data_IF_551269684075
#
_entry.id   IF_551269684075
#
_cell.length_a   1.000
_cell.length_b   1.000
_cell.length_c   1.000
_cell.angle_alpha   90.00
_cell.angle_beta   90.00
_cell.angle_gamma   90.00
#
_symmetry.space_group_name_H-M   'P 1'
#
loop_
_entity.id
_entity.type
_entity.pdbx_description
1 polymer ?
#
# COMPACT_ATOMS: atom_id res chain seq x y z
N UNK A 1 -24.57 6.86 -5.63
CA UNK A 1 -24.83 7.03 -3.75
C UNK A 1 -25.01 5.77 -3.10
N UNK A 2 -25.77 5.26 -3.24
CA UNK A 2 -26.18 3.58 -3.10
C UNK A 2 -24.77 2.69 -2.71
N UNK A 3 -24.46 2.69 -3.94
CA UNK A 3 -22.98 1.81 -3.88
C UNK A 3 -22.17 2.38 -3.05
N UNK A 4 -21.69 3.82 -2.87
CA UNK A 4 -20.99 4.32 -2.22
C UNK A 4 -21.21 4.16 -0.29
N UNK A 5 -22.66 4.28 -0.20
CA UNK A 5 -22.86 3.87 1.51
C UNK A 5 -22.91 2.50 1.53
N UNK A 6 -23.08 1.27 0.59
CA UNK A 6 -22.68 0.14 0.73
C UNK A 6 -21.08 -0.31 0.86
N UNK A 7 -20.39 0.62 0.16
CA UNK A 7 -19.26 0.58 0.52
C UNK A 7 -18.74 0.89 1.83
N UNK A 8 -19.28 1.84 2.38
CA UNK A 8 -19.23 2.31 3.87
C UNK A 8 -19.06 1.26 5.00
N UNK A 9 -20.23 0.68 4.83
CA UNK A 9 -20.91 -0.42 5.30
C UNK A 9 -20.28 -1.89 5.27
N UNK A 10 -19.57 -1.80 4.26
CA UNK A 10 -18.72 -3.19 3.33
C UNK A 10 -17.46 -2.81 5.08
N UNK A 11 -16.90 -1.61 4.25
CA UNK A 11 -15.35 -1.67 5.19
C UNK A 11 -15.53 -1.39 6.75
N UNK A 12 -16.66 -0.43 6.71
CA UNK A 12 -16.99 -1.02 8.57
C UNK A 12 -17.46 -1.40 9.28
N UNK A 13 -18.12 -2.77 8.67
CA UNK A 13 -18.66 -3.58 9.37
C UNK A 13 -17.13 -4.79 8.70
N UNK A 14 -16.28 -4.89 8.08
CA UNK A 14 -15.24 -5.87 7.93
C UNK A 14 -14.25 -5.57 8.66
N UNK A 15 -13.96 -4.29 9.15
CA UNK A 15 -13.12 -3.99 10.21
C UNK A 15 -13.55 -4.33 11.33
N UNK A 16 -14.61 -3.93 11.89
CA UNK A 16 -15.77 -4.88 12.89
C UNK A 16 -15.21 -5.83 13.24
N UNK A 17 -15.78 -7.01 12.27
CA UNK A 17 -15.87 -8.34 12.26
C UNK A 17 -14.26 -8.97 12.77
N UNK A 18 -13.27 -8.32 12.16
CA UNK A 18 -11.59 -8.75 11.77
C UNK A 18 -11.22 -8.44 13.11
N UNK A 19 -11.46 -7.09 13.73
CA UNK A 19 -11.09 -6.93 14.87
C UNK A 19 -11.23 -7.36 16.21
N UNK A 20 -12.86 -7.50 16.03
CA UNK A 20 -13.57 -8.07 17.37
C UNK A 20 -13.85 -9.37 16.83
N UNK A 21 -12.76 -10.57 16.00
CA UNK A 21 -12.46 -11.45 16.00
C UNK A 21 -13.98 -12.60 15.96
N UNK A 22 -14.82 -12.25 14.71
CA UNK A 22 -16.30 -12.54 15.24
C UNK A 22 -16.45 -13.63 14.47
N UNK A 23 -16.95 -14.28 14.51
CA UNK A 23 -17.81 -15.87 14.05
C UNK A 23 -19.10 -15.76 13.67
N UNK A 24 -18.83 -15.43 12.28
CA UNK A 24 -19.93 -15.33 11.51
C UNK A 24 -21.22 -16.21 11.12
N UNK A 25 -22.54 -16.70 11.15
CA UNK A 25 -23.54 -17.61 10.85
C UNK A 25 -23.56 -17.73 9.55
N UNK A 26 -23.27 -18.69 9.33
CA UNK A 26 -23.28 -19.32 7.74
C UNK A 26 -24.62 -19.48 7.06
N UNK A 27 -24.50 -18.88 5.64
CA UNK A 27 -25.94 -18.76 4.95
C UNK A 27 -26.49 -20.12 4.83
N UNK A 28 -27.71 -20.08 4.65
CA UNK A 28 -28.50 -21.41 4.71
C UNK A 28 -28.26 -22.06 3.12
N UNK A 29 -28.03 -23.39 2.89
CA UNK A 29 -28.24 -23.95 1.45
C UNK A 29 -29.38 -23.45 0.78
N UNK A 30 -30.83 -23.82 1.53
CA UNK A 30 -31.97 -23.34 0.99
C UNK A 30 -31.83 -21.68 0.81
N UNK A 31 -31.23 -20.67 1.13
CA UNK A 31 -31.17 -18.94 0.53
C UNK A 31 -30.22 -19.48 0.05
N UNK A 32 -29.02 -19.87 0.00
CA UNK A 32 -28.31 -20.03 -1.29
C UNK A 32 -29.10 -20.19 -2.89
N UNK A 33 -29.91 -21.49 -2.28
CA UNK A 33 -30.40 -22.12 -3.58
C UNK A 33 -31.31 -20.95 -4.49
N UNK A 34 -31.37 -19.74 -3.87
CA UNK A 34 -32.50 -18.56 -4.77
C UNK A 34 -31.75 -17.83 -5.99
N UNK A 35 -30.29 -18.08 -5.79
CA UNK A 35 -29.38 -17.86 -6.27
C UNK A 35 -28.21 -18.40 -7.47
N UNK A 36 -29.19 -19.22 -8.51
CA UNK A 36 -28.22 -20.56 -9.10
C UNK A 36 -27.02 -20.17 -9.97
N UNK A 37 -26.63 -19.04 -10.35
CA UNK A 37 -25.45 -18.64 -10.55
C UNK A 37 -24.55 -18.14 -9.88
N UNK A 38 -25.07 -17.72 -8.92
CA UNK A 38 -23.63 -17.71 -7.36
C UNK A 38 -23.13 -19.15 -7.41
N UNK A 39 -24.52 -19.75 -6.87
CA UNK A 39 -24.32 -21.40 -6.91
C UNK A 39 -23.05 -21.58 -7.20
N UNK A 40 -23.48 -21.63 -9.06
CA UNK A 40 -21.78 -21.93 -9.82
C UNK A 40 -21.01 -21.48 -9.76
N UNK A 41 -20.82 -20.17 -9.56
CA UNK A 41 -19.19 -19.67 -9.24
C UNK A 41 -18.83 -20.00 -7.52
N UNK A 42 -19.46 -20.43 -6.87
CA UNK A 42 -19.16 -21.28 -5.72
C UNK A 42 -18.78 -22.59 -6.43
N UNK A 43 -19.19 -23.32 -6.74
CA UNK A 43 -19.29 -24.87 -7.37
C UNK A 43 -17.93 -24.53 -7.91
N UNK A 44 -18.13 -23.71 -8.86
CA UNK A 44 -16.79 -24.01 -9.84
C UNK A 44 -14.75 -23.44 -8.69
N UNK A 45 -14.76 -22.73 -7.81
CA UNK A 45 -14.26 -22.61 -7.13
C UNK A 45 -13.59 -23.85 -6.40
N UNK A 46 -14.98 -24.81 -5.37
CA UNK A 46 -14.96 -25.50 -4.71
C UNK A 46 -14.27 -27.12 -5.60
N UNK A 47 -14.84 -27.12 -7.47
CA UNK A 47 -13.96 -28.05 -7.94
C UNK A 47 -12.71 -27.88 -8.42
N UNK A 48 -12.08 -26.32 -7.83
CA UNK A 48 -10.34 -26.20 -8.37
C UNK A 48 -10.06 -26.62 -6.70
N UNK A 49 -10.28 -26.84 -6.02
CA UNK A 49 -9.65 -27.03 -4.65
C UNK A 49 -9.81 -26.55 -3.29
N UNK A 50 -10.84 -25.32 -3.83
CA UNK A 50 -10.90 -24.23 -2.50
C UNK A 50 -11.95 -24.53 -1.54
N UNK A 51 -11.86 -24.36 -0.37
CA UNK A 51 -13.42 -24.35 0.13
C UNK A 51 -13.58 -22.69 0.70
N UNK A 52 -15.22 -22.66 0.75
CA UNK A 52 -16.03 -21.50 1.07
C UNK A 52 -16.91 -21.64 2.00
N UNK A 53 -16.22 -20.85 3.12
CA UNK A 53 -17.13 -20.42 4.11
C UNK A 53 -18.14 -19.09 3.68
N UNK A 54 -19.40 -19.18 2.83
CA UNK A 54 -20.54 -17.96 3.02
C UNK A 54 -21.20 -17.69 4.04
N UNK A 55 -21.33 -16.53 4.91
CA UNK A 55 -21.59 -16.28 5.82
C UNK A 55 -22.44 -14.58 5.96
N UNK A 56 -23.40 -15.11 6.55
CA UNK A 56 -24.12 -13.47 6.78
C UNK A 56 -23.42 -12.54 8.12
N UNK A 57 -22.57 -11.09 7.31
CA UNK A 57 -21.88 -10.42 8.36
C UNK A 57 -22.57 -9.34 8.58
N UNK A 58 -24.24 -9.44 8.72
CA UNK A 58 -25.15 -8.39 9.07
C UNK A 58 -25.22 -7.76 10.62
N UNK A 59 -24.63 -9.07 11.32
CA UNK A 59 -24.34 -8.64 12.70
C UNK A 59 -26.08 -8.62 13.30
N UNK A 60 -26.61 -9.21 13.38
CA UNK A 60 -28.15 -9.68 13.46
C UNK A 60 -29.08 -8.67 12.78
N UNK A 61 -29.15 -8.76 11.31
CA UNK A 61 -29.81 -8.03 10.59
C UNK A 61 -29.36 -6.34 10.53
N UNK A 62 -28.63 -6.44 11.20
CA UNK A 62 -28.21 -4.78 11.41
C UNK A 62 -27.33 -3.27 10.14
N UNK A 63 -26.98 -4.59 9.45
CA UNK A 63 -25.87 -3.83 7.79
C UNK A 63 -26.51 -4.61 6.62
N UNK A 64 -26.43 -4.10 5.66
CA UNK A 64 -26.34 -4.74 4.76
C UNK A 64 -25.16 -5.57 4.10
N UNK A 65 -23.99 -6.74 5.08
CA UNK A 65 -23.36 -7.17 4.39
C UNK A 65 -23.33 -8.40 4.49
N UNK A 66 -22.43 -8.96 3.46
CA UNK A 66 -21.86 -10.91 3.77
C UNK A 66 -20.66 -10.71 3.14
N UNK A 67 -20.30 -11.72 3.88
CA UNK A 67 -18.81 -12.20 3.94
C UNK A 67 -18.64 -13.49 3.11
N UNK A 68 -17.98 -13.94 2.28
CA UNK A 68 -17.24 -15.08 1.76
C UNK A 68 -15.68 -15.07 1.99
N UNK A 69 -15.46 -16.12 2.36
CA UNK A 69 -14.23 -16.71 3.01
C UNK A 69 -13.90 -17.82 1.98
N UNK A 70 -12.38 -17.55 1.07
CA UNK A 70 -11.64 -18.94 0.40
C UNK A 70 -10.30 -19.33 1.64
N UNK A 71 -10.85 -20.46 1.92
CA UNK A 71 -9.95 -21.52 2.53
C UNK A 71 -9.21 -22.19 1.50
N UNK A 72 -7.30 -22.28 1.57
CA UNK A 72 -6.96 -23.27 0.49
C UNK A 72 -6.07 -24.21 1.48
N UNK A 73 -7.24 -25.54 1.13
CA UNK A 73 -6.46 -26.69 1.95
C UNK A 73 -4.97 -27.57 1.99
N UNK A 74 -4.66 -26.41 0.75
CA UNK A 74 -3.30 -26.83 0.46
C UNK A 74 -1.90 -26.31 1.09
N UNK A 75 -2.17 -25.10 1.72
CA UNK A 75 -0.80 -24.52 2.87
C UNK A 75 -1.60 -24.02 3.58
N UNK A 76 -2.90 -24.18 4.22
CA UNK A 76 -3.72 -23.68 5.27
C UNK A 76 -4.23 -22.09 5.06
N UNK A 77 -3.68 -21.55 3.87
CA UNK A 77 -4.36 -20.11 4.12
C UNK A 77 -5.84 -19.89 3.60
N UNK A 78 -6.04 -18.13 4.66
CA UNK A 78 -7.67 -17.93 4.09
C UNK A 78 -7.67 -16.46 3.31
N UNK A 79 -8.50 -15.98 2.32
CA UNK A 79 -9.14 -15.05 2.51
C UNK A 79 -10.18 -14.29 2.46
N UNK A 80 -10.54 -13.91 3.04
CA UNK A 80 -12.14 -13.46 3.50
C UNK A 80 -12.22 -11.96 2.46
N UNK A 81 -13.39 -12.14 1.76
CA UNK A 81 -13.57 -10.83 0.59
C UNK A 81 -15.03 -10.75 1.43
N UNK A 82 -15.39 -9.31 1.57
CA UNK A 82 -16.87 -8.73 1.97
C UNK A 82 -17.15 -8.11 1.06
N UNK A 83 -18.66 -8.17 0.90
CA UNK A 83 -19.81 -6.68 0.13
C UNK A 83 -20.98 -6.39 0.65
N UNK A 84 -21.16 -5.09 -0.03
CA UNK A 84 -22.45 -4.76 0.67
C UNK A 84 -23.30 -4.50 -0.06
N UNK A 85 -24.50 -4.43 -0.45
CA UNK A 85 -25.60 -3.88 -0.98
C UNK A 85 -27.17 -3.74 -0.29
N UNK A 86 -27.66 -3.06 0.12
CA UNK A 86 -29.03 -3.32 -0.05
C UNK A 86 -30.17 -4.62 -0.41
N UNK A 87 -30.35 -4.99 -1.74
CA UNK A 87 -30.44 -6.45 -2.17
C UNK A 87 -29.45 -7.67 -1.92
N UNK A 88 -29.98 -8.46 -0.89
CA UNK A 88 -28.98 -9.44 -0.74
C UNK A 88 -27.85 -10.30 -1.66
N UNK A 89 -28.95 -10.95 -2.71
CA UNK A 89 -28.08 -10.80 -4.31
C UNK A 89 -26.99 -10.20 -4.28
N UNK A 90 -27.37 -9.04 -4.41
CA UNK A 90 -26.17 -8.28 -5.19
C UNK A 90 -24.89 -8.07 -4.19
N UNK A 91 -25.50 -8.26 -3.03
CA UNK A 91 -23.89 -8.06 -1.89
C UNK A 91 -23.54 -9.34 -1.84
N UNK A 92 -24.10 -10.22 -1.96
CA UNK A 92 -23.33 -11.85 -2.20
C UNK A 92 -22.53 -12.07 -3.46
N UNK A 93 -23.44 -11.54 -4.40
CA UNK A 93 -22.95 -11.40 -5.62
C UNK A 93 -21.03 -10.76 -5.68
N UNK A 94 -21.25 -9.78 -5.42
CA UNK A 94 -20.61 -8.60 -5.22
C UNK A 94 -19.40 -9.07 -4.45
N UNK A 95 -19.46 -9.86 -3.19
CA UNK A 95 -18.38 -10.14 -2.34
C UNK A 95 -17.92 -11.54 -3.17
N UNK A 96 -18.38 -12.19 -3.89
CA UNK A 96 -17.82 -13.37 -4.56
C UNK A 96 -17.02 -13.09 -5.76
N UNK A 97 -17.27 -11.94 -6.58
CA UNK A 97 -16.46 -11.53 -7.83
C UNK A 97 -15.59 -10.85 -7.14
N UNK A 98 -15.34 -9.98 -6.09
CA UNK A 98 -14.00 -9.14 -5.78
C UNK A 98 -12.88 -10.35 -5.12
N UNK A 99 -13.47 -11.14 -4.77
CA UNK A 99 -12.56 -12.71 -4.39
C UNK A 99 -11.55 -12.68 -5.42
N UNK A 100 -12.29 -12.91 -6.81
CA UNK A 100 -11.54 -13.16 -8.01
C UNK A 100 -10.89 -11.81 -8.86
N UNK A 101 -11.26 -10.55 -8.34
CA UNK A 101 -10.63 -9.56 -9.01
C UNK A 101 -9.36 -9.33 -9.01
N UNK A 102 -9.18 -9.51 -10.45
CA UNK A 102 -7.46 -9.58 -10.66
C UNK A 102 -6.97 -10.55 -10.55
N UNK A 103 -7.11 -11.80 -10.25
CA UNK A 103 -6.09 -12.77 -9.57
C UNK A 103 -6.22 -13.78 -10.47
N UNK A 104 -6.03 -14.28 -11.04
CA UNK A 104 -6.14 -16.16 -11.27
C UNK A 104 -6.47 -16.89 -10.24
N UNK A 105 -6.82 -18.06 -11.10
CA UNK A 105 -7.07 -19.43 -9.94
C UNK A 105 -5.77 -19.43 -9.04
N UNK A 106 -4.45 -19.32 -9.88
CA UNK A 106 -3.03 -19.68 -9.88
C UNK A 106 -2.55 -18.92 -9.00
N UNK A 107 -3.30 -17.88 -8.56
CA UNK A 107 -2.63 -16.94 -8.05
C UNK A 107 -3.15 -16.49 -6.50
N UNK A 108 -3.35 -17.16 -5.87
CA UNK A 108 -4.19 -17.25 -4.99
C UNK A 108 -3.53 -18.04 -3.36
N UNK A 109 -2.39 -17.95 -3.42
CA UNK A 109 -1.01 -18.58 -2.79
C UNK A 109 -0.41 -17.30 -1.89
N UNK A 110 -0.88 -16.29 -2.07
CA UNK A 110 -0.11 -15.05 -1.53
C UNK A 110 -1.00 -14.35 0.51
N UNK A 111 -1.33 -15.54 0.36
CA UNK A 111 -2.28 -15.45 1.91
C UNK A 111 -2.06 -16.05 2.85
N UNK A 112 -2.33 -15.39 4.48
CA UNK A 112 -2.06 -16.19 5.33
C UNK A 112 -2.00 -17.22 6.15
N UNK A 113 -2.12 -17.92 6.95
CA UNK A 113 -2.70 -19.12 7.87
C UNK A 113 -3.03 -17.99 8.99
N UNK A 114 -4.83 -18.53 9.52
CA UNK A 114 -5.36 -17.46 10.56
C UNK A 114 -4.51 -17.83 11.67
N UNK A 115 -4.16 -16.65 12.97
CA UNK A 115 -3.96 -16.72 14.03
C UNK A 115 -4.74 -16.57 15.08
N UNK A 116 -4.21 -17.11 16.25
CA UNK A 116 -4.87 -16.50 17.37
C UNK A 116 -4.58 -15.37 18.50
N UNK A 117 -3.77 -14.38 17.94
CA UNK A 117 -3.09 -13.04 18.50
C UNK A 117 -4.16 -12.67 18.23
N UNK A 118 -4.89 -12.10 18.95
CA UNK A 118 -5.89 -10.76 18.89
C UNK A 118 -5.73 -9.34 18.76
N UNK A 119 -4.47 -9.35 19.51
CA UNK A 119 -3.98 -8.29 19.63
C UNK A 119 -3.08 -8.06 17.65
N UNK A 120 -2.92 -8.68 17.35
CA UNK A 120 -2.04 -8.86 16.17
C UNK A 120 -3.04 -8.49 14.78
N UNK A 121 -4.46 -9.17 15.29
CA UNK A 121 -5.16 -9.02 14.21
C UNK A 121 -6.08 -8.11 14.57
N UNK A 122 -6.20 -6.90 15.48
CA UNK A 122 -7.02 -6.09 15.73
C UNK A 122 -6.33 -4.63 15.52
N UNK A 123 -4.92 -5.22 15.30
CA UNK A 123 -3.95 -3.74 14.86
C UNK A 123 -3.82 -3.21 13.77
N UNK A 124 -4.26 -1.56 13.71
CA UNK A 124 -4.62 -0.61 13.01
C UNK A 124 -3.37 -1.49 11.40
N UNK A 125 -2.88 -1.99 11.43
CA UNK A 125 -1.67 -1.99 10.55
C UNK A 125 -2.08 -3.58 9.41
N UNK A 126 -3.26 -4.24 10.36
CA UNK A 126 -3.69 -5.42 10.10
C UNK A 126 -4.60 -4.94 9.27
N UNK A 127 -5.66 -4.39 10.11
CA UNK A 127 -6.80 -3.65 8.87
C UNK A 127 -6.11 -2.96 7.38
N UNK A 128 -5.39 -1.75 7.87
CA UNK A 128 -4.90 -1.51 6.48
C UNK A 128 -4.29 -2.53 5.65
N UNK A 129 -3.60 -3.47 6.03
CA UNK A 129 -3.27 -4.70 4.74
C UNK A 129 -4.76 -5.48 4.36
N UNK A 130 -5.68 -5.22 5.54
CA UNK A 130 -7.10 -5.70 4.64
C UNK A 130 -7.52 -4.56 3.54
N UNK A 131 -7.16 -3.35 3.83
CA UNK A 131 -7.84 -2.60 2.85
C UNK A 131 -7.13 -2.52 1.44
N UNK A 132 -5.99 -2.48 1.35
CA UNK A 132 -4.65 -2.29 0.42
C UNK A 132 -4.92 -3.34 -0.45
N UNK A 133 -4.65 -4.82 -0.11
CA UNK A 133 -4.46 -6.12 -0.99
C UNK A 133 -5.51 -7.08 -0.15
N UNK A 134 -5.72 -7.05 1.19
CA UNK A 134 -6.37 -8.81 1.86
C UNK A 134 -5.73 -9.14 2.19
N UNK A 135 -4.19 -9.07 2.09
CA UNK A 135 -3.48 -9.76 3.30
C UNK A 135 -3.37 -10.07 4.47
N UNK A 136 -3.83 -9.49 5.27
CA UNK A 136 -3.99 -9.06 6.60
C UNK A 136 -4.67 -10.25 7.67
N UNK A 137 -3.93 -10.70 8.39
CA UNK A 137 -4.71 -11.84 9.24
C UNK A 137 -5.71 -11.79 10.00
N UNK A 138 -6.30 -13.10 9.64
CA UNK A 138 -7.72 -13.05 10.38
C UNK A 138 -7.62 -13.98 11.55
N UNK A 139 -8.46 -13.87 12.43
CA UNK A 139 -8.42 -14.98 13.66
C UNK A 139 -8.87 -16.55 13.39
N UNK A 140 -8.30 -17.27 13.73
CA UNK A 140 -8.91 -19.04 14.13
C UNK A 140 -10.47 -18.48 14.84
N UNK A 141 -11.02 -17.22 15.65
CA UNK A 141 -12.40 -17.33 15.94
C UNK A 141 -13.54 -17.25 14.79
N UNK A 142 -13.09 -16.76 13.99
CA UNK A 142 -13.96 -16.53 12.43
C UNK A 142 -14.36 -17.94 12.11
N UNK A 143 -13.62 -19.51 12.67
CA UNK A 143 -14.10 -20.30 11.85
C UNK A 143 -14.89 -21.45 13.21
N UNK A 144 -14.89 -20.76 14.37
CA UNK A 144 -15.96 -21.51 15.39
C UNK A 144 -17.07 -21.77 14.64
N UNK A 145 -17.49 -23.20 15.50
CA UNK A 145 -18.71 -23.84 15.17
C UNK A 145 -20.00 -22.94 15.36
N UNK A 146 -20.22 -22.14 16.70
CA UNK A 146 -21.03 -21.72 17.04
C UNK A 146 -21.09 -20.12 16.99
N UNK A 147 -21.64 -19.47 16.35
CA UNK A 147 -21.64 -18.01 16.29
C UNK A 147 -22.27 -17.04 16.80
N UNK A 148 -21.20 -15.86 16.89
CA UNK A 148 -21.95 -14.78 17.77
C UNK A 148 -23.20 -14.55 17.23
N UNK A 149 -23.54 -14.32 16.07
CA UNK A 149 -24.41 -13.66 15.80
C UNK A 149 -25.94 -14.97 15.15
N UNK A 150 -26.89 -14.54 15.29
CA UNK A 150 -27.83 -15.68 14.46
C UNK A 150 -27.75 -14.90 13.01
N UNK A 151 -28.33 -16.02 12.01
CA UNK A 151 -28.35 -15.81 10.86
C UNK A 151 -29.61 -15.02 10.37
N UNK A 152 -29.76 -14.00 9.57
CA UNK A 152 -30.64 -13.34 9.54
C UNK A 152 -31.16 -13.30 7.75
N UNK A 153 -32.33 -13.67 7.11
CA UNK A 153 -32.46 -13.58 5.92
C UNK A 153 -32.69 -11.97 5.65
N UNK A 154 -32.33 -10.72 5.57
CA UNK A 154 -32.46 -9.35 5.34
C UNK A 154 -32.47 -9.15 3.79
N UNK A 155 -33.23 -8.01 3.49
CA UNK A 155 -33.47 -7.77 2.45
C UNK A 155 -34.19 -6.37 2.13
N UNK A 156 -33.62 -5.92 1.34
CA UNK A 156 -33.84 -3.96 1.19
C UNK A 156 -33.92 -3.91 -0.72
N UNK A 157 -34.24 -4.34 -1.40
CA UNK A 157 -34.27 -4.94 -2.92
C UNK A 157 -35.18 -3.85 -3.33
N UNK A 158 -34.97 -2.36 -3.31
CA UNK A 158 -36.07 -1.41 -3.86
C UNK A 158 -35.57 -0.16 -5.05
N UNK A 159 -35.83 1.01 -5.49
CA UNK A 159 -35.30 1.70 -6.08
C UNK A 159 -34.18 2.23 -5.36
N UNK A 160 -33.56 3.41 -6.32
CA UNK A 160 -32.04 3.45 -5.71
C UNK A 160 -32.76 4.83 -4.80
N UNK A 161 -33.72 5.44 -4.57
CA UNK A 161 -34.14 6.37 -3.87
C UNK A 161 -34.59 5.79 -2.40
N UNK A 162 -35.35 4.98 -2.42
CA UNK A 162 -35.32 4.40 -1.08
C UNK A 162 -34.64 3.37 -0.43
N UNK A 163 -33.75 2.69 -1.28
CA UNK A 163 -32.21 2.19 -1.21
C UNK A 163 -31.51 3.58 -0.67
N UNK A 164 -31.11 4.52 -1.02
CA UNK A 164 -30.39 5.29 -0.58
C UNK A 164 -30.98 6.13 0.82
N UNK A 165 -32.30 6.28 0.98
CA UNK A 165 -32.82 6.42 2.18
C UNK A 165 -32.48 5.28 3.17
N UNK A 166 -32.83 3.95 3.02
CA UNK A 166 -32.38 2.95 3.96
C UNK A 166 -31.01 3.29 4.51
N UNK A 167 -30.16 3.15 3.89
CA UNK A 167 -29.07 3.11 4.30
C UNK A 167 -28.66 4.42 5.05
N UNK A 168 -28.56 5.63 4.44
CA UNK A 168 -28.93 6.54 5.07
C UNK A 168 -29.21 6.87 6.73
N UNK A 169 -30.15 6.31 6.92
CA UNK A 169 -31.33 6.00 8.31
C UNK A 169 -30.10 5.19 8.70
N UNK A 170 -29.56 4.13 8.32
CA UNK A 170 -29.03 3.24 9.30
C UNK A 170 -27.62 4.05 9.73
N UNK A 171 -27.07 4.83 8.82
CA UNK A 171 -25.86 5.56 9.34
C UNK A 171 -26.29 6.83 10.77
N UNK A 172 -27.62 7.26 10.04
CA UNK A 172 -27.80 8.61 11.34
C UNK A 172 -28.00 7.74 12.64
N UNK A 173 -29.36 6.39 12.66
CA UNK A 173 -29.74 5.75 14.04
C UNK A 173 -28.37 5.50 14.36
N UNK A 174 -26.73 5.50 13.85
CA UNK A 174 -26.08 5.36 14.70
C UNK A 174 -25.36 6.03 14.98
N UNK A 175 -25.95 7.34 14.98
CA UNK A 175 -25.50 8.52 15.37
C UNK A 175 -24.28 9.63 14.96
N UNK A 176 -24.28 8.97 13.46
CA UNK A 176 -23.05 9.39 12.36
C UNK A 176 -23.96 10.26 11.68
N UNK A 177 -22.57 11.48 11.30
CA UNK A 177 -23.20 12.34 9.83
C UNK A 177 -22.65 12.18 8.22
N UNK A 178 -23.40 12.17 7.39
CA UNK A 178 -22.87 11.59 6.20
C UNK A 178 -22.36 12.64 5.18
N UNK A 179 -21.37 13.56 4.63
CA UNK A 179 -20.84 14.25 3.79
C UNK A 179 -20.44 14.14 2.50
N UNK A 180 -21.41 14.26 1.42
CA UNK A 180 -21.27 14.19 -0.42
C UNK A 180 -20.91 15.18 -0.67
N UNK A 181 -20.09 14.36 -1.20
CA UNK A 181 -18.91 15.71 -2.15
C UNK A 181 -19.77 14.60 -4.25
N UNK A 182 -20.48 15.76 -4.93
CA UNK A 182 -21.24 15.24 -6.27
C UNK A 182 -20.06 15.25 -7.22
N UNK A 183 -19.71 14.81 -8.21
CA UNK A 183 -18.95 15.21 -9.47
C UNK A 183 -19.81 14.86 -10.70
N UNK A 184 -20.07 15.69 -11.69
CA UNK A 184 -20.69 15.15 -12.76
C UNK A 184 -19.54 16.08 -14.06
N UNK A 185 -18.65 16.52 -13.90
CA UNK A 185 -17.83 17.42 -14.77
C UNK A 185 -17.26 16.47 -15.77
N UNK A 186 -17.12 15.09 -15.84
CA UNK A 186 -17.12 14.10 -16.91
C UNK A 186 -18.29 13.46 -17.84
N UNK A 187 -18.91 13.98 -17.48
CA UNK A 187 -20.62 13.49 -17.86
C UNK A 187 -20.98 12.25 -17.42
N UNK A 188 -20.43 11.69 -16.33
CA UNK A 188 -20.68 10.06 -15.62
C UNK A 188 -20.59 10.74 -14.46
N UNK A 189 -22.03 10.70 -13.32
CA UNK A 189 -21.75 10.68 -12.32
C UNK A 189 -21.54 9.94 -11.44
N UNK A 190 -20.58 10.80 -10.82
CA UNK A 190 -19.62 9.94 -9.29
C UNK A 190 -19.83 11.08 -8.23
N UNK A 191 -19.58 10.36 -7.12
CA UNK A 191 -19.44 10.78 -5.73
C UNK A 191 -18.49 10.20 -5.01
N UNK A 192 -18.11 11.46 -3.94
CA UNK A 192 -17.49 10.90 -2.61
C UNK A 192 -18.19 10.86 -1.88
N UNK A 193 -18.06 10.18 -0.46
CA UNK A 193 -18.65 10.05 0.30
C UNK A 193 -18.03 9.68 2.16
N UNK A 194 -17.88 10.57 2.84
CA UNK A 194 -17.39 10.16 4.10
C UNK A 194 -18.44 10.35 5.34
N UNK A 195 -18.11 9.75 5.91
CA UNK A 195 -18.64 9.29 6.84
C UNK A 195 -17.64 9.28 8.46
N UNK A 196 -17.40 10.41 9.11
CA UNK A 196 -16.72 10.51 10.23
C UNK A 196 -16.59 9.18 11.45
N UNK A 197 -16.06 8.35 11.19
CA UNK A 197 -16.20 7.09 12.63
C UNK A 197 -16.61 5.84 11.73
N UNK A 198 -16.94 6.16 10.78
CA UNK A 198 -17.37 4.83 9.97
C UNK A 198 -16.57 4.44 8.28
N UNK A 199 -16.32 5.53 7.70
CA UNK A 199 -15.77 5.16 6.86
C UNK A 199 -13.94 5.75 6.79
N UNK A 200 -13.52 5.91 7.80
CA UNK A 200 -12.11 5.97 7.95
C UNK A 200 -11.37 4.79 7.97
N UNK A 201 -10.69 4.19 7.19
CA UNK A 201 -9.51 3.64 7.04
C UNK A 201 -8.54 3.28 7.85
N UNK A 202 -7.76 5.01 7.85
CA UNK A 202 -6.72 4.91 8.87
C UNK A 202 -7.03 5.75 9.72
N UNK A 203 -6.43 5.44 11.03
CA UNK A 203 -6.70 6.00 12.33
C UNK A 203 -5.98 7.63 12.29
N UNK A 204 -6.94 8.93 12.99
CA UNK A 204 -6.68 9.86 13.14
C UNK A 204 -5.64 10.55 13.34
N UNK A 205 -4.60 9.97 14.33
CA UNK A 205 -3.38 9.83 14.46
C UNK A 205 -2.30 10.14 13.69
N UNK A 206 -2.63 9.28 12.91
CA UNK A 206 -1.61 9.31 11.27
C UNK A 206 -1.37 10.45 10.63
N UNK A 207 -2.11 11.40 10.97
CA UNK A 207 -2.45 12.94 10.42
C UNK A 207 -1.14 13.65 11.18
N UNK A 208 -0.80 13.24 11.79
CA UNK A 208 0.57 13.66 12.82
C UNK A 208 1.93 12.73 12.21
N UNK A 209 1.73 11.15 12.49
CA UNK A 209 2.83 10.47 12.63
C UNK A 209 3.20 9.55 11.42
N UNK A 210 2.27 9.56 10.14
CA UNK A 210 2.02 8.90 9.00
C UNK A 210 1.52 10.14 7.72
N UNK A 211 1.77 11.09 7.67
CA UNK A 211 1.43 12.43 7.01
C UNK A 211 1.54 12.32 6.12
N UNK A 212 1.37 12.06 4.52
CA UNK A 212 1.82 11.69 3.38
C UNK A 212 2.52 12.62 2.91
N UNK A 213 2.10 14.32 3.25
CA UNK A 213 2.78 15.31 2.57
C UNK A 213 3.87 15.75 3.27
N UNK A 214 5.00 15.02 4.33
CA UNK A 214 6.04 15.50 5.44
C UNK A 214 7.03 15.42 3.68
N UNK A 215 6.93 14.38 2.96
CA UNK A 215 7.99 14.55 2.05
C UNK A 215 7.54 15.50 1.41
N UNK A 216 6.94 15.96 1.22
CA UNK A 216 6.75 17.44 0.38
C UNK A 216 8.17 18.21 0.63
N UNK A 217 8.04 18.26 1.74
CA UNK A 217 9.38 19.09 2.52
C UNK A 217 10.67 18.73 1.79
N UNK A 218 11.00 18.02 1.16
CA UNK A 218 12.42 16.82 0.69
C UNK A 218 12.33 17.49 -0.67
N UNK A 219 11.49 18.01 -1.67
CA UNK A 219 11.00 17.57 -3.05
C UNK A 219 12.07 17.89 -3.99
N UNK A 220 12.13 19.30 -3.18
CA UNK A 220 12.87 20.30 -3.98
C UNK A 220 14.53 19.92 -3.89
N UNK A 221 14.78 19.15 -2.66
CA UNK A 221 16.03 19.29 -2.42
C UNK A 221 16.39 18.32 -3.03
N UNK A 222 15.92 17.07 -3.13
CA UNK A 222 15.73 15.34 -3.87
C UNK A 222 15.87 15.69 -4.88
N UNK A 223 15.59 16.40 -5.47
CA UNK A 223 15.68 16.91 -6.90
C UNK A 223 16.65 17.58 -7.61
N UNK A 224 17.27 18.34 -6.44
CA UNK A 224 18.37 19.62 -7.18
C UNK A 224 19.66 19.03 -5.89
N UNK A 225 19.82 18.08 -5.33
CA UNK A 225 21.18 17.45 -5.03
C UNK A 225 22.35 17.57 -5.53
N UNK A 226 22.39 17.60 -7.22
CA UNK A 226 23.57 17.81 -7.68
C UNK A 226 24.03 19.46 -7.74
N UNK A 227 23.38 20.22 -7.72
CA UNK A 227 23.09 21.27 -7.64
C UNK A 227 23.54 22.38 -6.08
N UNK A 228 23.47 21.71 -4.89
CA UNK A 228 23.48 21.91 -3.59
C UNK A 228 25.17 21.93 -3.24
N UNK A 229 24.93 22.44 -1.95
CA UNK A 229 26.67 22.65 -1.14
C UNK A 229 26.48 21.72 -0.18
N UNK A 230 27.73 22.01 0.43
CA UNK A 230 27.69 21.20 1.88
C UNK A 230 26.44 21.59 3.01
N UNK A 231 26.62 22.71 3.33
CA UNK A 231 25.39 23.17 4.19
C UNK A 231 24.10 22.85 3.46
N UNK A 232 23.83 23.25 2.42
CA UNK A 232 22.76 22.21 1.64
C UNK A 232 22.31 21.15 2.12
N UNK A 233 23.44 19.82 1.81
CA UNK A 233 23.65 18.52 1.91
C UNK A 233 23.49 18.02 3.83
N UNK A 234 24.04 18.98 4.23
CA UNK A 234 24.09 18.65 5.87
C UNK A 234 22.37 19.08 6.44
N UNK A 235 22.07 20.39 5.85
CA UNK A 235 20.54 20.39 6.61
C UNK A 235 19.49 19.61 5.73
N UNK A 236 19.65 18.95 4.44
CA UNK A 236 18.82 17.81 4.43
C UNK A 236 18.99 16.75 5.32
N UNK A 237 20.48 16.19 5.36
CA UNK A 237 20.60 15.19 6.34
C UNK A 237 19.91 15.20 7.99
N UNK A 238 20.41 16.82 8.25
CA UNK A 238 19.91 16.73 9.73
C UNK A 238 18.04 16.47 9.51
N UNK A 239 17.46 17.46 8.46
CA UNK A 239 16.22 17.05 8.37
C UNK A 239 15.63 15.59 8.51
N UNK A 240 16.45 14.96 7.78
CA UNK A 240 16.02 13.54 7.75
C UNK A 240 16.20 12.56 8.86
N UNK A 241 17.45 13.06 9.72
CA UNK A 241 17.26 12.03 11.26
C UNK A 241 16.41 12.82 12.10
N UNK A 242 16.32 14.26 12.05
CA UNK A 242 15.52 14.86 12.97
C UNK A 242 14.01 14.11 12.91
N UNK A 243 13.63 14.06 11.69
CA UNK A 243 12.30 13.74 11.25
C UNK A 243 11.82 12.34 11.52
N UNK A 244 12.76 11.13 11.92
CA UNK A 244 13.02 9.97 12.18
C UNK A 244 11.90 9.27 11.99
N UNK A 245 12.05 9.36 9.90
CA UNK A 245 11.74 8.56 8.79
C UNK A 245 12.27 7.41 8.80
N UNK A 246 11.42 6.25 8.22
CA UNK A 246 11.95 4.92 8.16
C UNK A 246 12.40 5.30 7.29
N UNK A 247 13.96 4.39 6.96
CA UNK A 247 15.06 4.47 6.45
C UNK A 247 14.57 3.70 5.00
N UNK A 248 14.02 2.68 5.48
CA UNK A 248 13.42 1.75 3.75
C UNK A 248 12.18 2.32 3.27
N UNK A 249 11.85 3.56 4.07
CA UNK A 249 10.59 4.07 2.64
C UNK A 249 11.81 4.58 0.91
N UNK A 250 10.70 4.13 0.19
CA UNK A 250 10.75 4.38 -1.22
C UNK A 250 10.54 5.81 -1.74
N UNK A 251 11.77 6.48 -1.80
CA UNK A 251 12.07 7.83 -1.87
C UNK A 251 11.32 8.41 -2.48
N UNK A 252 10.73 8.19 -4.20
CA UNK A 252 9.47 8.42 -4.99
C UNK A 252 7.96 8.78 -4.61
N UNK A 253 7.52 7.27 -3.46
CA UNK A 253 6.29 7.94 -3.50
C UNK A 253 6.52 8.80 -1.77
N UNK A 254 7.48 8.69 -1.15
CA UNK A 254 8.00 9.82 -0.21
C UNK A 254 7.89 11.01 -0.66
N UNK A 255 8.40 11.55 -1.78
CA UNK A 255 8.15 12.72 -2.38
C UNK A 255 7.25 13.22 -3.23
N UNK A 256 6.12 12.05 -3.41
CA UNK A 256 5.61 11.85 -4.42
C UNK A 256 5.63 12.45 -6.01
N UNK A 257 6.55 11.21 -6.17
CA UNK A 257 6.94 11.06 -7.96
C UNK A 257 6.24 10.08 -8.26
N UNK A 258 6.22 9.77 -9.67
CA UNK A 258 6.12 8.83 -10.23
C UNK A 258 7.40 8.44 -11.65
N UNK A 259 7.79 7.65 -10.54
CA UNK A 259 9.41 7.33 -11.27
C UNK A 259 9.71 6.43 -12.38
N UNK A 260 10.20 6.38 -13.45
CA UNK A 260 10.66 5.14 -14.36
C UNK A 260 11.31 4.52 -14.34
N UNK A 261 10.52 3.38 -14.59
CA UNK A 261 10.90 1.78 -13.83
C UNK A 261 12.53 1.36 -13.97
N UNK A 262 13.33 1.55 -14.69
CA UNK A 262 14.68 1.47 -15.15
C UNK A 262 15.41 2.72 -14.57
N UNK A 263 15.10 3.49 -13.53
CA UNK A 263 15.78 4.47 -12.75
C UNK A 263 16.33 4.33 -11.62
N UNK A 264 17.16 5.05 -11.29
CA UNK A 264 17.53 5.14 -9.64
C UNK A 264 16.20 5.64 -8.55
N UNK A 265 15.43 6.37 -9.04
CA UNK A 265 14.27 6.44 -8.44
C UNK A 265 13.35 5.71 -8.20
N UNK A 266 13.24 4.71 -8.99
CA UNK A 266 12.41 3.61 -9.12
C UNK A 266 12.56 2.18 -7.75
N UNK A 267 13.70 2.54 -7.57
CA UNK A 267 14.40 1.43 -6.46
C UNK A 267 14.78 2.28 -5.16
N UNK A 268 15.34 3.40 -5.02
CA UNK A 268 16.27 4.25 -4.10
C UNK A 268 15.86 4.38 -2.77
N UNK A 269 15.45 4.18 -1.37
CA UNK A 269 15.01 4.60 -0.18
C UNK A 269 15.80 5.36 0.26
N UNK A 270 14.86 6.12 1.35
CA UNK A 270 16.14 7.05 1.95
C UNK A 270 17.28 6.90 2.80
N UNK A 271 17.24 5.72 3.23
CA UNK A 271 19.01 5.24 3.99
C UNK A 271 19.62 5.59 2.53
N UNK A 272 19.83 4.89 1.12
CA UNK A 272 20.56 5.06 0.25
C UNK A 272 20.46 6.95 -0.29
N UNK A 273 19.64 7.85 0.21
CA UNK A 273 20.17 9.55 -0.12
C UNK A 273 21.14 9.71 1.33
N UNK A 274 20.87 9.00 2.21
CA UNK A 274 21.49 9.63 4.01
C UNK A 274 23.10 8.73 3.46
N UNK A 275 23.06 7.64 2.33
CA UNK A 275 24.61 7.29 2.22
C UNK A 275 25.22 7.94 0.83
N UNK A 276 24.47 8.77 0.32
CA UNK A 276 24.70 9.15 -0.74
C UNK A 276 25.35 11.36 0.02
N UNK A 277 24.77 11.78 0.47
CA UNK A 277 24.52 12.98 1.42
C UNK A 277 26.16 12.63 2.53
N UNK A 278 25.87 11.44 2.98
CA UNK A 278 27.45 11.14 3.57
C UNK A 278 28.78 11.43 2.79
N UNK A 279 28.40 10.79 1.34
CA UNK A 279 29.62 10.67 0.70
C UNK A 279 30.06 11.97 0.16
N UNK A 280 29.04 12.74 0.00
CA UNK A 280 28.75 13.75 -0.67
C UNK A 280 29.41 14.97 0.55
N UNK A 281 29.41 14.87 1.53
CA UNK A 281 29.84 15.78 2.97
C UNK A 281 31.43 15.10 3.29
N UNK A 282 31.84 14.07 2.79
CA UNK A 282 33.17 13.35 3.62
C UNK A 282 33.04 12.72 4.72
N UNK A 283 31.53 12.52 4.97
CA UNK A 283 31.90 11.78 6.27
C UNK A 283 31.97 10.16 6.64
N UNK A 284 32.67 10.11 8.05
CA UNK A 284 32.89 8.83 8.23
C UNK A 284 31.96 7.84 7.96
N UNK A 285 30.43 8.56 8.65
CA UNK A 285 29.38 7.71 8.14
C UNK A 285 28.85 7.37 7.36
N UNK A 286 29.60 7.74 5.88
CA UNK A 286 29.27 6.88 4.85
C UNK A 286 29.24 5.66 4.87
N UNK A 287 30.06 4.82 6.26
CA UNK A 287 30.61 3.36 5.96
C UNK A 287 29.46 2.54 6.36
N UNK A 288 29.04 3.52 7.44
CA UNK A 288 27.54 2.68 8.53
C UNK A 288 26.61 2.80 7.60
N UNK A 289 26.16 3.87 6.69
CA UNK A 289 24.79 3.83 5.46
C UNK A 289 25.31 2.67 4.59
N UNK A 290 26.44 2.61 4.23
CA UNK A 290 26.36 1.91 2.57
C UNK A 290 26.08 0.00 4.06
N UNK A 291 26.48 0.10 5.32
CA UNK A 291 26.85 -1.22 5.42
C UNK A 291 25.21 -1.72 5.76
N UNK A 292 24.36 -0.24 6.17
CA UNK A 292 22.79 -0.55 6.15
C UNK A 292 22.15 -0.89 5.07
N UNK A 293 22.91 -0.49 3.93
CA UNK A 293 22.66 -0.55 2.38
C UNK A 293 23.16 -2.66 1.67
N UNK A 294 23.56 -2.92 2.36
CA UNK A 294 23.93 -4.14 2.22
C UNK A 294 23.48 -5.23 3.11
N UNK A 295 22.67 -4.27 4.18
CA UNK A 295 22.11 -5.52 4.78
C UNK A 295 20.37 -5.41 4.07
N UNK A 296 20.12 -4.63 3.26
CA UNK A 296 18.86 -4.70 2.86
C UNK A 296 18.46 -5.59 2.11
N UNK A 297 17.28 -6.79 2.20
CA UNK A 297 16.68 -7.88 1.89
C UNK A 297 16.53 -7.47 0.21
N UNK A 298 16.70 -8.53 -0.41
CA UNK A 298 16.32 -8.42 -1.96
C UNK A 298 17.14 -7.39 -3.08
N UNK A 299 18.22 -6.91 -2.42
CA UNK A 299 19.23 -6.21 -3.01
C UNK A 299 19.89 -7.31 -4.35
N UNK A 300 19.67 -6.14 -5.59
CA UNK A 300 20.11 -6.84 -6.94
C UNK A 300 21.94 -7.08 -6.46
N UNK A 301 22.06 -8.19 -7.13
CA UNK A 301 23.70 -8.34 -7.16
C UNK A 301 24.77 -7.20 -7.62
N UNK A 302 24.59 -6.98 -8.83
CA UNK A 302 25.09 -5.52 -9.13
C UNK A 302 25.11 -4.32 -7.76
N UNK A 303 24.06 -4.27 -7.57
CA UNK A 303 24.31 -3.43 -6.55
C UNK A 303 24.70 -3.70 -5.17
N UNK A 304 24.38 -4.53 -4.47
CA UNK A 304 25.89 -5.48 -3.48
C UNK A 304 27.19 -5.47 -4.32
N UNK A 305 27.47 -5.56 -5.19
CA UNK A 305 28.84 -5.32 -5.61
C UNK A 305 29.03 -4.04 -5.27
N UNK A 306 28.31 -3.17 -5.62
CA UNK A 306 28.73 -1.50 -6.49
C UNK A 306 28.99 -0.87 -4.46
N UNK A 307 27.62 -1.94 -3.59
CA UNK A 307 28.57 -1.05 -2.55
C UNK A 307 29.27 -1.71 -1.40
N UNK A 308 29.58 -3.15 -2.01
CA UNK A 308 30.62 -3.62 -1.13
C UNK A 308 32.46 -2.88 -1.99
N UNK A 309 32.20 -2.35 -3.20
CA UNK A 309 33.54 -1.63 -3.45
C UNK A 309 33.24 -0.34 -2.81
N UNK A 310 32.31 0.37 -2.42
CA UNK A 310 32.61 1.79 -2.11
C UNK A 310 33.07 1.28 -0.76
N UNK A 311 32.40 0.48 -0.29
CA UNK A 311 32.58 0.32 1.39
C UNK A 311 34.17 -0.29 1.64
N UNK A 312 35.03 -1.26 0.61
CA UNK A 312 36.22 -1.20 0.74
C UNK A 312 37.31 0.32 0.26
N UNK A 313 36.46 0.95 -0.80
CA UNK A 313 37.53 1.92 -1.04
C UNK A 313 37.22 3.36 0.43
N UNK A 314 36.29 3.51 0.51
CA UNK A 314 36.18 4.03 2.04
C UNK A 314 37.15 3.75 3.12
N UNK A 315 37.24 2.39 3.53
CA UNK A 315 38.15 1.71 4.31
C UNK A 315 39.99 2.25 4.04
N UNK A 316 39.83 2.23 2.84
CA UNK A 316 41.11 2.67 2.31
C UNK A 316 41.46 4.09 2.86
N UNK A 317 40.19 5.06 2.15
CA UNK A 317 40.34 6.21 2.43
C UNK A 317 40.82 7.10 3.69
N UNK A 318 39.90 6.11 4.78
CA UNK A 318 40.01 6.99 6.26
C UNK A 318 41.04 6.06 6.76
N UNK A 319 41.87 4.73 5.93
CA UNK A 319 43.07 4.30 7.32
C UNK A 319 44.45 5.11 6.58
N UNK A 320 44.97 5.39 7.93
CA UNK A 320 46.44 6.49 7.86
C UNK A 320 47.42 5.34 6.90
N UNK A 321 47.64 4.45 6.65
CA UNK A 321 48.58 3.64 6.44
C UNK A 321 48.44 2.91 4.59
N UNK A 322 46.74 2.98 4.23
CA UNK A 322 46.68 2.35 3.07
C UNK A 322 46.24 3.03 2.07
N UNK A 323 46.78 2.90 0.42
CA UNK A 323 47.29 3.55 -0.42
C UNK A 323 46.00 3.47 -1.68
N UNK A 324 44.92 3.68 -2.15
CA UNK A 324 44.71 2.90 -3.16
C UNK A 324 45.23 2.20 -4.31
N UNK A 325 46.18 2.99 -4.96
CA UNK A 325 47.59 2.22 -5.54
C UNK A 325 47.82 0.72 -5.28
N UNK A 326 48.08 0.39 -4.06
CA UNK A 326 48.08 -0.43 -3.46
C UNK A 326 47.28 -1.63 -4.15
N UNK A 327 45.83 -1.66 -3.34
CA UNK A 327 44.84 -2.10 -3.97
C UNK A 327 44.41 -2.44 -4.97
N UNK A 328 44.20 -1.47 -6.05
CA UNK A 328 43.41 -1.14 -7.30
C UNK A 328 43.60 -2.47 -8.12
N UNK A 329 44.48 -3.44 -8.49
CA UNK A 329 44.76 -4.71 -8.75
C UNK A 329 43.52 -5.53 -8.37
N UNK A 330 43.42 -5.62 -7.36
CA UNK A 330 42.50 -6.81 -6.38
C UNK A 330 41.12 -6.12 -6.38
N UNK A 331 41.04 -4.86 -5.86
CA UNK A 331 39.67 -4.43 -6.43
C UNK A 331 39.47 -4.28 -7.74
N UNK A 332 40.25 -4.06 -8.78
CA UNK A 332 39.26 -4.30 -10.23
C UNK A 332 38.88 -6.12 -10.59
N UNK A 333 39.77 -6.77 -10.20
CA UNK A 333 39.57 -8.13 -10.12
C UNK A 333 38.29 -8.59 -9.36
N UNK A 334 37.71 -8.37 -8.12
CA UNK A 334 36.66 -8.25 -7.46
C UNK A 334 35.31 -7.85 -7.86
N UNK A 335 35.76 -6.27 -8.16
CA UNK A 335 34.38 -5.27 -8.51
C UNK A 335 33.94 -5.31 -10.21
N UNK A 336 35.52 -5.16 -10.60
CA UNK A 336 35.38 -5.01 -12.29
C UNK A 336 36.14 -3.16 -12.57
N UNK A 337 36.59 -2.93 -13.26
CA UNK A 337 37.34 -1.61 -13.46
C UNK A 337 36.24 -0.03 -13.21
N UNK A 338 35.71 -0.32 -13.72
CA UNK A 338 34.26 0.93 -14.19
C UNK A 338 33.88 0.93 -12.81
N UNK A 339 33.77 0.45 -11.86
CA UNK A 339 33.01 0.22 -10.04
C UNK A 339 34.35 0.93 -9.64
N UNK A 340 35.44 0.15 -9.47
CA UNK A 340 36.74 0.98 -8.76
C UNK A 340 37.07 2.09 -8.98
N UNK A 341 37.05 2.71 -10.60
CA UNK A 341 37.58 4.06 -10.89
C UNK A 341 36.31 5.21 -10.76
N UNK A 342 35.05 4.54 -11.17
CA UNK A 342 33.76 5.56 -10.34
C UNK A 342 33.74 5.71 -8.61
N UNK A 343 33.91 4.16 -8.46
CA UNK A 343 33.79 4.43 -6.86
C UNK A 343 34.75 5.43 -6.37
N UNK A 344 36.41 5.57 -6.43
CA UNK A 344 37.52 6.35 -6.21
C UNK A 344 37.15 8.04 -6.33
N UNK A 345 36.34 8.19 -7.69
CA UNK A 345 35.56 9.92 -7.86
C UNK A 345 34.46 9.54 -6.84
N UNK A 346 33.89 8.56 -6.47
CA UNK A 346 32.35 9.21 -5.71
C UNK A 346 33.41 8.92 -4.31
N UNK A 347 34.24 7.96 -3.35
CA UNK A 347 34.68 8.11 -2.49
C UNK A 347 35.15 9.69 -1.92
N UNK A 348 35.75 10.15 -2.98
CA UNK A 348 36.88 11.59 -2.94
C UNK A 348 35.54 12.83 -2.75
N UNK A 349 34.67 12.52 -3.50
CA UNK A 349 33.69 13.31 -3.14
C UNK A 349 33.83 14.17 -4.83
N UNK A 350 34.43 13.87 -6.17
CA UNK A 350 34.99 13.85 -7.48
C UNK A 350 33.38 14.45 -8.19
N UNK A 351 33.05 12.23 -7.97
CA UNK A 351 31.84 11.91 -8.79
C UNK A 351 30.07 11.98 -7.82
N UNK A 352 28.94 13.22 -7.68
CA UNK A 352 28.62 13.37 -6.59
C UNK A 352 26.67 12.38 -7.37
N UNK A 353 26.18 12.06 -6.08
CA UNK A 353 24.98 11.23 -6.72
C UNK A 353 25.26 10.71 -7.50
N UNK A 354 25.74 9.81 -7.82
CA UNK A 354 25.75 8.67 -8.61
C UNK A 354 24.99 7.99 -9.42
N UNK A 355 24.50 8.12 -10.46
CA UNK A 355 22.67 7.57 -11.27
C UNK A 355 22.30 7.87 -10.92
N UNK A 356 21.94 8.95 -9.84
CA UNK A 356 20.91 9.94 -9.72
C UNK A 356 20.61 11.48 -10.47
N UNK A 357 18.94 10.93 -11.70
CA UNK A 357 18.88 12.37 -11.73
C UNK A 357 18.11 13.10 -11.77
N UNK A 358 18.69 14.75 -11.32
CA UNK A 358 18.30 15.57 -10.71
C UNK A 358 17.92 16.95 -11.47
N UNK A 359 17.01 17.29 -11.91
CA UNK A 359 16.31 18.43 -13.33
C UNK A 359 15.72 19.50 -12.18
N UNK A 360 15.43 19.11 -10.94
CA UNK A 360 14.86 20.12 -10.14
C UNK A 360 13.30 20.13 -10.25
N UNK A 361 12.51 20.89 -10.26
CA UNK A 361 11.25 20.88 -10.15
C UNK A 361 10.51 20.70 -11.82
N UNK A 362 11.28 21.32 -12.53
CA UNK A 362 10.66 21.00 -14.36
C UNK A 362 10.33 19.84 -14.18
N UNK A 363 10.67 18.27 -13.59
CA UNK A 363 11.10 17.18 -13.82
C UNK A 363 11.25 16.50 -15.30
N UNK A 364 12.15 17.21 -16.00
CA UNK A 364 12.37 17.21 -16.95
C UNK A 364 13.08 15.66 -17.05
N UNK A 365 12.49 14.67 -17.84
CA UNK A 365 12.94 13.69 -17.78
C UNK A 365 12.51 12.56 -17.30
N UNK A 366 11.40 13.03 -16.39
CA UNK A 366 10.61 11.93 -15.79
C UNK A 366 9.37 11.50 -16.54
N UNK A 367 9.56 10.39 -17.53
CA UNK A 367 8.56 10.32 -18.64
C UNK A 367 7.12 9.76 -17.95
N UNK A 368 6.74 9.17 -17.39
CA UNK A 368 6.10 8.60 -16.96
C UNK A 368 5.06 9.63 -16.08
N UNK A 369 5.83 10.22 -14.75
CA UNK A 369 5.47 11.51 -14.30
C UNK A 369 4.81 12.75 -15.70
N UNK A 370 5.33 13.54 -16.50
CA UNK A 370 4.81 13.62 -17.30
C UNK A 370 3.86 13.23 -17.92
N UNK A 371 3.59 11.67 -18.51
CA UNK A 371 2.54 11.03 -18.70
C UNK A 371 1.20 11.59 -17.98
N UNK A 372 1.69 10.95 -16.87
CA UNK A 372 0.43 11.50 -15.55
C UNK A 372 0.64 13.08 -15.28
N UNK A 373 0.68 13.92 -15.48
CA UNK A 373 0.84 15.22 -15.50
C UNK A 373 -0.34 15.79 -17.26
N UNK A 374 -0.14 15.10 -18.00
CA UNK A 374 -0.30 15.19 -19.21
C UNK A 374 -2.02 14.26 -19.38
N UNK A 375 -2.09 13.02 -18.48
CA UNK A 375 -3.18 12.94 -18.47
C UNK A 375 -4.24 14.06 -17.20
N UNK A 376 -3.90 14.27 -16.23
CA UNK A 376 -4.43 15.12 -15.24
C UNK A 376 -4.89 16.32 -15.94
N UNK A 377 -4.06 16.84 -16.77
CA UNK A 377 -4.54 18.29 -17.58
C UNK A 377 -5.85 17.97 -18.47
N UNK A 378 -6.36 16.98 -18.77
CA UNK A 378 -7.49 16.64 -19.49
C UNK A 378 -8.50 16.65 -18.81
N UNK A 379 -8.08 16.31 -17.33
CA UNK A 379 -9.06 16.53 -15.87
C UNK A 379 -9.30 17.85 -16.08
N UNK A 380 -8.38 18.82 -16.01
CA UNK A 380 -8.11 20.14 -15.56
C UNK A 380 -9.52 20.93 -16.24
N UNK A 381 -9.04 20.44 -17.85
CA UNK A 381 -9.62 21.08 -18.80
C UNK A 381 -11.26 20.80 -18.81
N UNK A 382 -11.17 19.65 -18.77
CA UNK A 382 -13.07 18.88 -18.24
C UNK A 382 -13.51 19.90 -16.92
N UNK A 383 -12.82 19.46 -15.70
CA UNK A 383 -13.19 20.79 -14.68
C UNK A 383 -13.82 21.44 -14.82
N UNK A 384 -12.97 22.86 -16.06
CA UNK A 384 -12.85 24.18 -16.39
C UNK A 384 -14.36 24.63 -17.31
N UNK A 385 -14.49 23.70 -18.11
CA UNK A 385 -15.59 23.66 -18.78
C UNK A 385 -16.53 23.01 -18.41
N UNK A 386 -16.65 22.32 -17.71
CA UNK A 386 -17.77 21.45 -17.46
C UNK A 386 -18.34 22.11 -15.57
N UNK A 387 -17.58 23.00 -14.96
CA UNK A 387 -17.90 23.58 -13.72
C UNK A 387 -19.27 24.46 -13.76
N UNK A 388 -20.35 23.93 -13.24
CA UNK A 388 -21.71 24.40 -13.02
C UNK A 388 -21.92 25.34 -11.75
#
# INVERSE_FOLDING_TARGET
RVQALSEVFERYVKNKIIAEGLCLPDVPENVLNRYPKIQQAIQELEDHGYALKIADASLGGKYPVMSVTLINPKDGSVFASFGAHPSFEVALERTVTELLQGRGLDQLDVFHPPIFDMDEVASPQNLEMHFIDSSGYISNDFFRKIPDYKFHDWEHDSNTEDEFEYLSKLIHEQGFDIYIADYQHLDVYACRILVPGMSDIYPVDELVWENNNEGALFRSDFLTLKEGDNKQWQDVLDRLDDGGYNDQIPVAPFIGLAPDLDTLWADIRLGEIKAMLCLALQNEQAIDWIDWCLALDQAKQETLQYYRCLKALLEIKWHHEREYVDYKQGLVLMYGQQNVEDGIAIVEGNKLFHNLHCPGLSLQGFERHNQLLAGYEKLQVAKTNNWK
#
